data_IF_652997140728
#
_entry.id   IF_652997140728
#
_cell.length_a   1.000
_cell.length_b   1.000
_cell.length_c   1.000
_cell.angle_alpha   90.00
_cell.angle_beta   90.00
_cell.angle_gamma   90.00
#
_symmetry.space_group_name_H-M   'P 1'
#
loop_
_entity.id
_entity.type
_entity.pdbx_description
1 polymer ?
#
# COMPACT_ATOMS: atom_id res chain seq x y z
N UNK A 1 14.43 5.86 9.43
CA UNK A 1 14.86 5.78 7.57
C UNK A 1 13.13 5.70 7.32
N UNK A 2 12.57 6.36 6.39
CA UNK A 2 11.10 6.69 6.19
C UNK A 2 10.39 7.61 5.17
N UNK A 3 11.57 8.97 5.70
CA UNK A 3 10.61 10.36 5.33
C UNK A 3 11.68 10.03 3.80
N UNK A 4 12.41 9.02 3.26
CA UNK A 4 12.72 8.98 1.74
C UNK A 4 11.64 8.41 1.02
N UNK A 5 10.87 7.36 1.52
CA UNK A 5 10.01 6.54 0.54
C UNK A 5 8.46 7.26 0.90
N UNK A 6 7.94 7.34 2.04
CA UNK A 6 6.91 8.16 2.94
C UNK A 6 7.11 9.91 2.83
N UNK A 7 6.60 10.47 1.97
CA UNK A 7 7.03 11.70 2.10
C UNK A 7 5.80 12.56 2.97
N UNK A 8 5.12 12.20 3.45
CA UNK A 8 4.31 12.48 4.67
C UNK A 8 4.76 12.23 6.23
N UNK A 9 4.03 12.75 7.02
CA UNK A 9 4.44 12.59 8.47
C UNK A 9 3.30 11.51 8.82
N UNK A 10 4.08 10.35 9.16
CA UNK A 10 3.62 8.97 9.67
C UNK A 10 2.52 9.38 11.34
N UNK A 11 2.93 10.23 12.27
CA UNK A 11 2.16 10.50 13.34
C UNK A 11 1.06 10.90 13.04
N UNK A 12 0.63 11.61 11.64
CA UNK A 12 -0.38 12.40 11.07
C UNK A 12 -1.16 11.72 10.37
N UNK A 13 -0.76 10.43 10.06
CA UNK A 13 -1.36 9.69 8.99
C UNK A 13 -2.17 8.17 9.71
N UNK A 14 -2.87 7.73 8.88
CA UNK A 14 -3.10 6.29 9.54
C UNK A 14 -3.18 5.22 8.19
N UNK A 15 -2.50 4.06 7.98
CA UNK A 15 -2.42 3.27 7.16
C UNK A 15 -2.97 1.98 7.60
N UNK A 16 -3.98 1.62 6.43
CA UNK A 16 -5.36 0.95 6.30
C UNK A 16 -4.95 -0.60 5.40
N UNK A 17 -5.16 -1.70 5.82
CA UNK A 17 -4.65 -2.50 4.89
C UNK A 17 -6.03 -3.66 5.23
N UNK A 18 -6.43 -3.86 3.96
CA UNK A 18 -7.92 -4.63 4.34
C UNK A 18 -7.57 -5.86 3.43
N UNK A 19 -7.74 -7.09 3.66
CA UNK A 19 -7.87 -8.14 2.75
C UNK A 19 -9.31 -7.98 2.20
N UNK A 20 -9.74 -9.15 0.95
CA UNK A 20 -10.88 -9.18 1.07
C UNK A 20 -10.75 -10.72 -0.18
N UNK A 21 -11.91 -11.18 -0.63
CA UNK A 21 -11.61 -12.65 -1.21
C UNK A 21 -11.17 -12.58 -2.36
N UNK A 22 -10.59 -11.39 -2.86
CA UNK A 22 -9.53 -11.07 -4.30
C UNK A 22 -8.88 -10.51 -4.63
N UNK A 23 -8.12 -10.03 -3.16
CA UNK A 23 -7.42 -9.09 -2.74
C UNK A 23 -7.43 -8.75 -1.81
N UNK A 24 -7.10 -7.48 -1.95
CA UNK A 24 -7.20 -6.28 -0.86
C UNK A 24 -6.96 -4.72 -1.36
N UNK A 25 -7.56 -4.19 -0.41
CA UNK A 25 -7.67 -2.08 0.20
C UNK A 25 -6.47 -1.73 0.46
N UNK A 26 -5.23 -1.22 0.22
CA UNK A 26 -4.69 -0.42 1.17
C UNK A 26 -5.30 1.00 0.87
N UNK A 27 -5.15 1.81 2.28
CA UNK A 27 -5.73 3.02 2.51
C UNK A 27 -4.66 4.10 2.62
N UNK A 28 -4.16 5.19 2.72
CA UNK A 28 -3.66 5.93 3.74
C UNK A 28 -4.53 7.48 3.67
N UNK A 29 -4.54 7.60 4.96
CA UNK A 29 -5.70 8.88 5.46
C UNK A 29 -4.92 9.83 6.33
N UNK A 30 -4.89 11.19 5.86
CA UNK A 30 -4.57 12.17 6.73
C UNK A 30 -6.03 12.48 8.44
N UNK A 31 -4.96 12.71 9.29
CA UNK A 31 -5.65 12.37 10.64
C UNK A 31 -6.72 13.43 10.56
N UNK A 32 -6.35 14.56 10.37
CA UNK A 32 -6.92 15.79 9.47
C UNK A 32 -6.96 16.46 8.24
N UNK A 33 -8.58 16.68 8.09
CA UNK A 33 -8.69 16.90 6.39
C UNK A 33 -8.53 18.09 6.54
N UNK A 34 -8.31 19.44 7.52
CA UNK A 34 -7.60 20.65 7.49
C UNK A 34 -6.43 20.58 6.92
N UNK A 35 -5.59 19.70 7.01
CA UNK A 35 -3.85 19.11 7.07
C UNK A 35 -3.99 18.89 5.22
N UNK A 36 -4.36 20.02 4.68
CA UNK A 36 -4.07 20.05 2.98
C UNK A 36 -2.43 19.25 2.44
N UNK A 37 -1.52 19.51 2.94
CA UNK A 37 0.15 19.31 2.74
C UNK A 37 0.04 17.76 3.04
N UNK A 38 -0.85 16.72 4.21
CA UNK A 38 -0.30 16.05 4.13
C UNK A 38 -1.26 15.58 3.33
N UNK A 39 -2.74 15.60 3.04
CA UNK A 39 -3.59 15.21 2.04
C UNK A 39 -2.72 15.24 0.83
N UNK A 40 -2.37 16.42 0.11
CA UNK A 40 -1.77 16.00 -1.35
C UNK A 40 -0.33 15.28 -0.87
N UNK A 41 0.07 15.02 -0.37
CA UNK A 41 1.43 14.14 -0.31
C UNK A 41 0.96 12.78 -0.46
N UNK A 42 0.11 12.57 0.45
CA UNK A 42 -0.50 11.13 0.50
C UNK A 42 -1.22 10.54 -0.98
N UNK A 43 -2.11 11.74 -1.35
CA UNK A 43 -2.68 11.21 -2.86
C UNK A 43 -1.20 11.05 -4.32
N UNK A 44 -0.32 12.02 -3.90
CA UNK A 44 0.85 11.98 -5.02
C UNK A 44 1.86 10.42 -4.61
N UNK A 45 1.89 10.18 -3.28
CA UNK A 45 2.57 8.87 -2.92
C UNK A 45 1.80 7.87 -3.65
N UNK A 46 0.63 7.83 -3.12
CA UNK A 46 -0.28 6.40 -3.75
C UNK A 46 -0.35 5.86 -5.49
N UNK A 47 -0.64 7.58 -5.87
CA UNK A 47 -0.86 7.59 -7.22
C UNK A 47 0.82 7.04 -8.16
N UNK A 48 1.89 7.72 -7.47
CA UNK A 48 2.97 7.11 -8.17
C UNK A 48 3.26 5.46 -7.56
N UNK A 49 3.54 4.67 -6.36
CA UNK A 49 2.99 3.54 -6.21
C UNK A 49 2.19 2.77 -6.88
N UNK A 50 0.63 3.35 -7.08
CA UNK A 50 0.35 2.64 -8.60
C UNK A 50 1.03 2.34 -9.86
N UNK A 51 1.28 3.39 -9.78
CA UNK A 51 1.86 2.96 -11.24
C UNK A 51 3.10 2.73 -11.42
N UNK A 52 3.82 2.21 -10.29
CA UNK A 52 4.91 1.16 -10.02
C UNK A 52 4.76 -0.08 -9.99
N UNK A 53 3.22 -0.34 -9.47
CA UNK A 53 3.20 -1.65 -9.17
C UNK A 53 2.44 -2.32 -10.38
N UNK A 54 1.58 -1.18 -11.55
CA UNK A 54 1.00 -1.60 -12.50
C UNK A 54 2.54 -2.17 -13.24
N UNK A 55 3.42 -1.94 -13.05
CA UNK A 55 4.72 -2.10 -14.04
C UNK A 55 5.15 -3.58 -13.27
N UNK A 56 4.44 -4.17 -12.16
CA UNK A 56 5.40 -4.94 -11.11
C UNK A 56 6.23 -4.46 -10.56
N UNK A 57 6.85 -3.27 -10.39
CA UNK A 57 8.01 -2.87 -9.57
C UNK A 57 7.31 -2.31 -8.18
N UNK A 58 7.71 -3.37 -7.29
CA UNK A 58 7.20 -3.11 -6.11
C UNK A 58 8.79 -2.51 -4.64
N UNK A 59 9.62 -1.68 -5.63
CA UNK A 59 11.20 -1.13 -5.04
C UNK A 59 10.82 -0.55 -3.63
N UNK A 60 9.94 0.31 -3.45
CA UNK A 60 9.05 1.43 -2.80
C UNK A 60 9.11 0.33 -1.26
N UNK A 61 8.22 -0.83 -1.01
CA UNK A 61 8.37 -1.17 -0.36
C UNK A 61 9.50 -2.40 0.03
N UNK A 62 10.06 -2.81 -0.97
CA UNK A 62 11.40 -3.28 -0.91
C UNK A 62 12.33 -2.93 -0.38
N UNK A 63 12.82 -1.18 -0.29
CA UNK A 63 13.80 -0.45 0.45
C UNK A 63 13.18 0.08 1.85
N UNK A 64 12.05 -0.39 1.74
CA UNK A 64 11.32 -0.07 3.66
C UNK A 64 11.65 -1.12 4.80
N UNK A 65 11.09 -2.29 3.64
CA UNK A 65 10.83 -3.41 4.76
C UNK A 65 12.19 -5.09 4.35
N UNK A 66 12.83 -4.90 3.14
CA UNK A 66 13.83 -5.53 2.78
C UNK A 66 12.75 -6.74 1.44
N UNK A 67 13.60 -7.05 0.94
CA UNK A 67 13.05 -7.97 -0.06
C UNK A 67 12.66 -9.42 0.66
N UNK A 68 12.91 -9.78 1.12
CA UNK A 68 11.89 -10.88 2.54
C UNK A 68 10.57 -10.30 3.17
N UNK A 69 10.14 -9.58 2.64
CA UNK A 69 8.50 -9.92 2.92
C UNK A 69 7.57 -10.47 2.36
N UNK A 70 7.22 -11.43 3.29
CA UNK A 70 6.18 -11.98 2.96
C UNK A 70 4.97 -11.68 1.30
N UNK A 71 4.97 -12.30 0.60
CA UNK A 71 4.09 -12.27 -0.52
C UNK A 71 4.74 -11.24 -1.69
N UNK A 72 5.55 -10.73 -1.47
CA UNK A 72 6.21 -9.45 -2.12
C UNK A 72 7.19 -10.35 -3.81
N UNK A 73 7.43 -10.96 -3.57
CA UNK A 73 8.37 -11.41 -4.71
C UNK A 73 6.98 -12.03 -5.63
N UNK A 74 6.39 -13.16 -4.82
CA UNK A 74 4.96 -13.81 -5.49
C UNK A 74 4.23 -12.75 -6.27
N UNK A 75 4.09 -11.62 -5.74
CA UNK A 75 3.19 -10.51 -6.19
C UNK A 75 4.24 -9.63 -7.67
N UNK A 76 5.28 -9.71 -7.62
CA UNK A 76 6.58 -9.37 -8.95
C UNK A 76 6.31 -10.47 -9.58
N UNK A 77 6.58 -11.15 -9.13
CA UNK A 77 6.34 -12.64 -10.19
C UNK A 77 5.35 -12.85 -11.50
N UNK A 78 3.98 -12.29 -10.34
CA UNK A 78 2.81 -12.19 -10.58
C UNK A 78 2.34 -10.93 -11.65
N UNK A 79 2.76 -9.98 -11.44
CA UNK A 79 2.27 -8.54 -11.44
C UNK A 79 1.15 -8.50 -12.70
N UNK A 80 1.34 -8.96 -13.58
CA UNK A 80 0.58 -9.05 -15.10
C UNK A 80 -0.96 -9.32 -14.96
N UNK A 81 -0.79 -10.02 -13.72
CA UNK A 81 -2.15 -10.61 -13.73
C UNK A 81 -2.62 -9.97 -12.23
N UNK A 82 -1.71 -8.88 -11.81
CA UNK A 82 -2.74 -8.37 -10.80
C UNK A 82 -3.12 -6.93 -11.28
N UNK A 83 -4.72 -6.75 -10.92
CA UNK A 83 -4.91 -5.27 -11.27
C UNK A 83 -5.28 -4.22 -9.92
N UNK A 84 -4.40 -3.01 -10.14
CA UNK A 84 -3.88 -2.09 -9.43
C UNK A 84 -4.81 -1.24 -9.95
N UNK A 85 -5.85 -0.80 -8.79
CA UNK A 85 -6.49 0.36 -8.99
C UNK A 85 -6.39 1.66 -7.99
N UNK A 86 -5.73 2.87 -8.31
CA UNK A 86 -5.78 3.90 -7.75
C UNK A 86 -7.04 4.50 -8.17
N UNK A 87 -7.41 5.21 -6.67
CA UNK A 87 -8.47 6.09 -6.11
C UNK A 87 -8.26 7.67 -5.05
N UNK A 88 -8.63 8.79 -5.80
CA UNK A 88 -7.87 9.85 -4.99
C UNK A 88 -9.38 9.84 -3.84
N UNK A 89 -9.32 10.06 -2.49
CA UNK A 89 -9.93 10.66 -1.22
C UNK A 89 -9.96 11.65 -0.76
N UNK A 90 -11.18 11.99 -0.58
CA UNK A 90 -10.84 13.83 0.17
C UNK A 90 -10.15 14.10 1.55
N UNK A 91 -9.46 12.89 2.07
CA UNK A 91 -8.68 12.90 2.95
C UNK A 91 -7.50 12.13 3.04
N UNK A 92 -7.17 11.67 1.45
CA UNK A 92 -5.94 10.94 1.06
C UNK A 92 -6.36 10.36 -0.07
N UNK A 93 -5.86 8.58 0.11
CA UNK A 93 -5.89 8.34 -1.24
C UNK A 93 -6.15 6.72 -0.58
N UNK A 94 -6.44 5.97 -1.82
CA UNK A 94 -6.77 4.34 -1.90
C UNK A 94 -6.03 3.32 -3.13
N UNK A 95 -5.38 2.20 -3.29
CA UNK A 95 -4.86 1.25 -4.13
C UNK A 95 -5.88 0.03 -3.66
N UNK A 96 -6.47 -0.05 -4.97
CA UNK A 96 -7.28 -1.89 -4.82
C UNK A 96 -6.29 -2.77 -5.08
N UNK A 97 -5.93 -3.93 -4.73
CA UNK A 97 -5.03 -4.83 -5.74
C UNK A 97 -6.50 -6.09 -5.51
N UNK A 98 -6.37 -6.50 -7.21
CA UNK A 98 -7.27 -7.77 -7.22
C UNK A 98 -6.71 -8.81 -8.17
N UNK A 99 -6.78 -10.24 -8.31
CA UNK A 99 -6.17 -11.00 -9.15
C UNK A 99 -7.49 -12.45 -8.82
N UNK A 100 -7.44 -13.09 -10.01
CA UNK A 100 -8.29 -14.02 -10.36
C UNK A 100 -7.38 -15.22 -9.92
N UNK A 101 -6.11 -15.42 -9.43
CA UNK A 101 -5.31 -16.07 -9.00
C UNK A 101 -5.44 -16.73 -7.74
N UNK A 102 -5.72 -17.80 -7.08
CA UNK A 102 -5.76 -17.61 -5.67
C UNK A 102 -4.23 -17.76 -4.63
N UNK A 103 -2.93 -18.00 -5.58
CA UNK A 103 -1.79 -17.86 -5.21
C UNK A 103 -1.30 -16.36 -5.07
N UNK A 104 -1.95 -15.43 -6.03
CA UNK A 104 -1.29 -14.26 -6.20
C UNK A 104 -2.76 -13.15 -4.85
N UNK A 105 -4.29 -13.88 -4.80
CA UNK A 105 -4.93 -13.77 -3.61
C UNK A 105 -4.14 -13.39 -2.54
N UNK A 106 -3.43 -14.31 -2.41
CA UNK A 106 -2.45 -15.01 -0.36
C UNK A 106 -1.53 -14.78 -0.44
N UNK A 107 -0.91 -14.18 -1.89
CA UNK A 107 0.39 -13.08 -1.55
C UNK A 107 -0.06 -11.67 -1.11
N UNK A 108 -1.16 -11.43 -1.64
CA UNK A 108 -1.56 -10.02 -1.42
C UNK A 108 -1.86 -9.48 0.19
N UNK A 109 -2.54 -10.97 0.54
CA UNK A 109 -3.04 -10.94 2.10
C UNK A 109 -1.46 -10.82 2.85
N UNK A 110 -0.86 -11.92 2.41
CA UNK A 110 0.70 -12.61 3.58
C UNK A 110 1.70 -10.94 3.35
N UNK A 111 1.66 -10.22 2.50
CA UNK A 111 2.22 -8.78 2.16
C UNK A 111 1.81 -8.08 3.04
N UNK A 112 0.09 -7.52 2.77
CA UNK A 112 -0.60 -6.49 3.36
C UNK A 112 -0.51 -7.02 5.15
N UNK A 113 -0.60 -8.42 5.41
CA UNK A 113 -0.54 -8.64 7.22
C UNK A 113 1.30 -8.24 7.56
N UNK A 114 2.01 -8.83 6.72
CA UNK A 114 3.66 -7.99 6.78
C UNK A 114 3.92 -6.13 7.02
N UNK A 115 2.92 -5.65 6.46
CA UNK A 115 2.67 -4.41 6.69
C UNK A 115 2.51 -4.00 7.85
N UNK A 116 1.60 -4.44 8.09
CA UNK A 116 0.72 -4.04 9.64
C UNK A 116 1.53 -4.76 10.68
N UNK A 117 1.92 -5.74 10.75
CA UNK A 117 3.62 -6.21 11.62
C UNK A 117 4.33 -5.66 12.02
N UNK A 118 4.75 -4.47 10.58
CA UNK A 118 6.10 -3.53 10.55
C UNK A 118 5.86 -2.81 11.22
N UNK A 119 4.73 -2.03 10.56
CA UNK A 119 4.06 -0.42 10.79
C UNK A 119 3.76 -0.27 12.67
N UNK A 120 3.45 -1.12 13.31
CA UNK A 120 2.70 -1.13 14.43
C UNK A 120 1.60 -0.42 14.85
N UNK A 121 1.94 0.35 15.56
CA UNK A 121 0.63 1.50 16.14
C UNK A 121 0.19 2.32 15.07
N UNK A 122 0.26 2.75 13.72
CA UNK A 122 0.60 3.51 12.90
C UNK A 122 -0.47 2.38 11.93
N UNK A 123 0.02 1.50 11.91
CA UNK A 123 -0.93 0.40 10.58
C UNK A 123 -2.08 -0.45 11.41
N UNK A 124 -3.21 -0.14 10.76
CA UNK A 124 -4.69 -1.28 11.30
C UNK A 124 -5.25 -1.69 10.80
N UNK A 125 -5.82 -2.93 11.04
CA UNK A 125 -6.52 -3.69 10.64
C UNK A 125 -7.83 -2.78 10.04
N UNK A 126 -8.74 -3.12 9.19
CA UNK A 126 -10.10 -1.93 9.10
C UNK A 126 -11.47 -3.37 10.28
#
# INVERSE_FOLDING_TARGET
MGHEVMPFSLDKTSHIFTTNDTGGVQKVLAQSSEDKEQVALIQNHLLYESVQFQQGNFADPTRLHGEDMPGLKTMEEGSTRIRIQYERLPTGAQITYSSDDPKLVEAIHDWFKAQLDDHGADAKPQ
#
